data_IF_305477241059
#
_entry.id   IF_305477241059
#
_cell.length_a   1.000
_cell.length_b   1.000
_cell.length_c   1.000
_cell.angle_alpha   90.00
_cell.angle_beta   90.00
_cell.angle_gamma   90.00
#
_symmetry.space_group_name_H-M   'P 1'
#
loop_
_entity.id
_entity.type
_entity.pdbx_description
1 polymer ?
#
# COMPACT_ATOMS: atom_id res chain seq x y z
N UNK A 1 -19.16 -0.17 -60.77
CA UNK A 1 -18.88 1.10 -59.66
C UNK A 1 -18.06 0.27 -58.08
N UNK A 2 -16.96 0.63 -57.93
CA UNK A 2 -16.31 -0.32 -56.53
C UNK A 2 -15.74 0.40 -55.75
N UNK A 3 -16.98 0.71 -54.84
CA UNK A 3 -16.97 1.41 -53.76
C UNK A 3 -15.88 0.66 -52.13
N UNK A 4 -14.41 0.90 -52.11
CA UNK A 4 -13.79 0.55 -51.15
C UNK A 4 -14.11 1.43 -49.91
N UNK A 5 -14.73 0.75 -48.89
CA UNK A 5 -14.96 0.97 -47.45
C UNK A 5 -14.00 1.11 -46.73
N UNK A 6 -13.13 1.73 -46.85
CA UNK A 6 -11.99 1.71 -45.52
C UNK A 6 -12.53 1.97 -44.40
N UNK A 7 -12.53 0.93 -43.61
CA UNK A 7 -12.81 0.96 -42.11
C UNK A 7 -11.60 1.19 -41.28
N UNK A 8 -11.86 2.62 -41.00
CA UNK A 8 -10.50 3.28 -40.24
C UNK A 8 -10.88 3.11 -38.21
N UNK A 9 -9.72 1.75 -38.40
CA UNK A 9 -9.44 1.29 -36.70
C UNK A 9 -8.82 2.08 -36.30
N UNK A 10 -9.66 3.35 -35.24
CA UNK A 10 -9.12 4.38 -34.44
C UNK A 10 -8.15 3.02 -32.92
N UNK A 11 -7.22 3.00 -32.85
CA UNK A 11 -6.09 2.60 -32.16
C UNK A 11 -6.15 3.15 -31.14
N UNK A 12 -6.98 2.83 -29.98
CA UNK A 12 -6.87 3.68 -29.02
C UNK A 12 -5.83 3.44 -28.17
N UNK A 13 -5.12 4.30 -28.37
CA UNK A 13 -3.52 4.09 -27.70
C UNK A 13 -4.30 4.43 -25.99
N UNK A 14 -4.48 3.79 -25.43
CA UNK A 14 -4.81 3.86 -24.16
C UNK A 14 -3.24 3.91 -23.36
N UNK A 15 -3.03 5.51 -22.29
CA UNK A 15 -1.52 5.44 -21.69
C UNK A 15 -1.17 4.07 -21.12
N UNK A 16 -0.56 3.04 -21.56
CA UNK A 16 -0.05 2.44 -20.61
C UNK A 16 1.18 2.74 -19.34
N UNK A 17 0.45 3.41 -18.53
CA UNK A 17 0.95 3.37 -17.14
C UNK A 17 1.60 2.76 -17.21
N UNK A 18 3.04 2.55 -16.99
CA UNK A 18 3.98 1.34 -16.42
C UNK A 18 3.31 0.99 -15.22
N UNK A 19 3.50 -0.27 -14.98
CA UNK A 19 3.10 -1.18 -14.26
C UNK A 19 4.35 -1.33 -13.00
N UNK A 20 3.48 -0.43 -12.08
CA UNK A 20 4.65 0.08 -10.65
C UNK A 20 5.34 -1.12 -10.83
N UNK A 21 7.16 -1.65 -10.07
CA UNK A 21 7.27 -2.41 -10.46
C UNK A 21 7.66 -2.71 -8.60
N UNK A 22 7.04 -3.62 -8.21
CA UNK A 22 7.11 -3.41 -6.39
C UNK A 22 8.16 -4.48 -6.28
N UNK A 23 9.26 -5.13 -6.68
CA UNK A 23 10.24 -5.74 -6.34
C UNK A 23 11.57 -4.48 -6.23
N UNK A 24 12.03 -3.37 -6.85
CA UNK A 24 11.99 -2.47 -6.55
C UNK A 24 12.60 -1.53 -5.18
N UNK A 25 11.23 -1.60 -4.45
CA UNK A 25 10.68 -1.59 -3.44
C UNK A 25 11.43 -1.42 -2.52
N UNK A 26 11.87 -0.72 -0.94
CA UNK A 26 12.29 -1.09 -0.48
C UNK A 26 12.13 -1.94 0.50
N UNK A 27 12.99 -3.06 1.20
CA UNK A 27 12.77 -4.09 1.81
C UNK A 27 11.91 -2.91 3.29
N UNK A 28 10.71 -4.01 3.86
CA UNK A 28 9.70 -3.33 4.54
C UNK A 28 10.69 -3.46 5.60
N UNK A 29 10.50 -2.83 6.95
CA UNK A 29 10.94 -2.29 8.15
C UNK A 29 9.81 -2.11 9.24
N UNK A 30 9.86 -2.86 10.67
CA UNK A 30 8.98 -2.39 11.75
C UNK A 30 9.08 -1.02 11.72
N UNK A 31 10.18 -0.31 11.64
CA UNK A 31 10.22 0.75 12.10
C UNK A 31 10.71 1.69 11.13
N UNK A 32 9.99 3.05 10.90
CA UNK A 32 9.91 4.38 9.36
C UNK A 32 9.17 5.52 9.98
N UNK A 33 9.53 6.20 9.47
CA UNK A 33 9.19 7.63 9.66
C UNK A 33 7.68 8.18 9.04
N UNK A 34 6.78 8.43 9.43
CA UNK A 34 5.18 8.53 9.04
C UNK A 34 5.75 9.85 7.76
N UNK A 35 5.05 9.67 6.70
CA UNK A 35 5.17 10.33 5.65
C UNK A 35 3.96 11.48 5.93
N UNK A 36 3.13 11.16 6.66
CA UNK A 36 2.21 12.74 6.62
C UNK A 36 2.24 13.14 8.36
N UNK A 37 3.25 12.62 9.48
CA UNK A 37 3.05 12.36 10.51
C UNK A 37 4.25 13.67 11.36
N UNK A 38 4.52 14.78 10.81
CA UNK A 38 5.31 16.04 11.09
C UNK A 38 6.12 15.39 11.83
N UNK A 39 7.26 14.09 11.88
CA UNK A 39 8.33 13.47 12.49
C UNK A 39 7.47 12.09 13.66
N UNK A 40 6.39 11.97 13.43
CA UNK A 40 6.00 10.77 14.34
C UNK A 40 7.00 9.76 13.53
N UNK A 41 6.89 8.81 14.58
CA UNK A 41 7.76 7.33 14.40
C UNK A 41 6.50 6.06 13.97
N UNK A 42 6.38 5.56 12.84
CA UNK A 42 5.91 4.85 13.34
C UNK A 42 6.44 3.02 14.08
N UNK A 43 5.95 2.44 14.57
CA UNK A 43 6.69 1.28 15.10
C UNK A 43 6.03 0.45 15.33
N UNK A 44 6.58 -1.03 15.22
CA UNK A 44 6.05 -2.37 15.67
C UNK A 44 5.05 -3.25 14.21
N UNK A 45 5.46 -2.16 13.17
CA UNK A 45 4.58 -2.24 11.57
C UNK A 45 4.87 -3.89 11.27
N UNK A 46 4.11 -4.97 11.57
CA UNK A 46 4.37 -6.10 10.68
C UNK A 46 2.82 -6.73 10.40
N UNK A 47 2.95 -6.20 9.14
CA UNK A 47 2.20 -6.85 7.94
C UNK A 47 1.68 -8.35 7.66
N UNK A 48 0.55 -8.59 7.95
CA UNK A 48 0.49 -10.21 7.95
C UNK A 48 -1.08 -10.01 7.05
N UNK A 49 -0.88 -11.00 6.00
CA UNK A 49 -1.77 -11.52 4.93
C UNK A 49 -3.15 -12.51 6.06
N UNK A 50 -4.17 -12.16 5.92
CA UNK A 50 -5.12 -12.80 6.38
C UNK A 50 -6.76 -12.81 5.36
N UNK A 51 -6.68 -14.42 4.92
CA UNK A 51 -7.79 -13.95 3.55
C UNK A 51 -7.56 -12.77 2.51
N UNK A 52 -8.37 -12.57 2.82
CA UNK A 52 -8.49 -10.76 1.55
C UNK A 52 -7.83 -9.65 2.08
N UNK A 53 -7.44 -9.50 3.32
CA UNK A 53 -7.01 -8.37 4.03
C UNK A 53 -5.54 -9.02 4.39
N UNK A 54 -4.75 -7.36 4.48
CA UNK A 54 -4.12 -7.30 5.37
C UNK A 54 -3.87 -6.72 6.92
N UNK A 55 -3.38 -7.18 7.71
CA UNK A 55 -3.45 -6.50 8.82
C UNK A 55 -2.15 -6.26 9.79
N UNK A 56 -2.06 -5.20 10.50
CA UNK A 56 -1.00 -5.04 11.61
C UNK A 56 -1.56 -3.94 12.58
N UNK A 57 -0.91 -4.36 13.88
CA UNK A 57 -1.28 -3.21 14.82
C UNK A 57 0.48 -2.72 14.50
N UNK A 58 0.33 -0.94 15.10
CA UNK A 58 1.81 -0.50 15.34
C UNK A 58 0.99 0.52 16.44
N UNK A 59 2.30 1.34 16.43
CA UNK A 59 2.66 2.66 17.34
C UNK A 59 3.08 3.63 16.09
N UNK A 60 2.41 4.77 16.89
CA UNK A 60 2.78 5.72 16.80
C UNK A 60 2.95 6.56 17.60
N UNK A 61 4.42 7.35 17.41
CA UNK A 61 5.77 7.69 18.62
C UNK A 61 5.34 9.29 18.25
N UNK A 62 5.02 10.19 18.82
CA UNK A 62 4.85 11.60 18.27
C UNK A 62 6.53 12.39 18.44
N UNK A 63 6.99 13.94 18.03
CA UNK A 63 8.39 13.72 18.57
C UNK A 63 8.49 14.50 20.35
N UNK A 64 7.19 14.52 20.94
CA UNK A 64 7.12 14.68 22.73
C UNK A 64 7.74 13.41 23.49
N UNK A 65 7.71 12.46 22.27
CA UNK A 65 7.46 11.01 23.18
C UNK A 65 6.00 10.02 23.55
N UNK A 66 5.03 11.04 23.26
CA UNK A 66 3.80 10.31 23.39
C UNK A 66 3.51 9.10 22.39
N UNK A 67 3.14 8.06 22.99
CA UNK A 67 2.83 6.63 22.05
C UNK A 67 1.77 6.71 22.17
N UNK A 68 0.62 6.63 20.86
CA UNK A 68 -0.66 6.14 20.87
C UNK A 68 -0.65 4.41 19.89
N UNK A 69 -1.44 3.73 20.21
CA UNK A 69 -1.41 2.41 19.86
C UNK A 69 -2.65 2.11 18.76
N UNK A 70 -2.06 1.97 17.53
CA UNK A 70 -3.12 1.77 16.58
C UNK A 70 -3.32 0.66 15.77
N UNK A 71 -4.25 0.15 15.14
CA UNK A 71 -4.39 -1.22 14.30
C UNK A 71 -4.44 -0.51 12.87
N UNK A 72 -4.24 -1.27 11.77
CA UNK A 72 -4.91 -0.84 10.26
C UNK A 72 -4.98 -2.17 9.26
N UNK A 73 -5.95 -1.67 8.47
CA UNK A 73 -6.32 -3.07 7.97
C UNK A 73 -6.19 -2.82 6.31
N UNK A 74 -5.64 -3.53 5.35
CA UNK A 74 -5.31 -2.77 4.32
C UNK A 74 -6.21 -4.00 2.98
N UNK A 75 -7.01 -3.69 2.24
CA UNK A 75 -6.97 -4.62 1.07
C UNK A 75 -5.80 -5.75 0.32
N UNK A 76 -5.87 -7.24 0.22
CA UNK A 76 -4.75 -7.33 -0.11
C UNK A 76 -5.52 -8.74 -1.51
N UNK A 77 -5.03 -7.87 -2.42
CA UNK A 77 -4.92 -8.33 -3.40
C UNK A 77 -3.48 -8.68 -4.47
N UNK A 78 -4.40 -9.74 -5.08
CA UNK A 78 -3.05 -10.47 -6.21
C UNK A 78 -2.81 -9.53 -7.10
N UNK A 79 -0.87 -9.50 -7.06
CA UNK A 79 -0.36 -8.36 -7.86
C UNK A 79 1.03 -9.23 -8.68
N UNK A 80 1.35 -9.24 -9.60
CA UNK A 80 2.67 -9.50 -10.12
C UNK A 80 3.44 -10.81 -9.41
N UNK A 81 2.85 -12.10 -8.74
CA UNK A 81 3.38 -12.89 -8.47
C UNK A 81 2.88 -13.05 -7.03
N UNK A 82 2.73 -11.73 -6.43
CA UNK A 82 2.57 -11.81 -4.88
C UNK A 82 1.24 -11.23 -4.81
N UNK A 83 1.33 -10.76 -3.28
CA UNK A 83 0.04 -9.84 -2.64
C UNK A 83 0.16 -8.41 -2.52
N UNK A 84 -0.59 -7.79 -3.13
CA UNK A 84 -0.48 -6.07 -2.87
C UNK A 84 -1.49 -5.71 -1.12
N UNK A 85 -0.97 -5.35 -0.65
CA UNK A 85 -1.35 -4.69 0.86
C UNK A 85 -1.88 -3.07 0.33
N UNK A 86 -2.58 -2.54 0.01
CA UNK A 86 -3.35 -1.60 -0.55
C UNK A 86 -4.46 -0.73 -0.06
N UNK A 87 -4.60 0.29 -0.14
CA UNK A 87 -6.21 1.16 0.32
C UNK A 87 -6.06 1.19 1.82
N UNK A 88 -4.95 1.44 2.60
CA UNK A 88 -4.81 1.17 4.12
C UNK A 88 -6.11 2.37 4.92
N UNK A 89 -6.55 1.66 5.78
CA UNK A 89 -7.55 2.25 6.90
C UNK A 89 -7.39 2.06 8.41
N UNK A 90 -7.29 2.85 8.63
CA UNK A 90 -6.31 2.67 10.08
C UNK A 90 -7.29 3.29 11.40
N UNK A 91 -7.34 2.90 12.51
CA UNK A 91 -7.72 3.21 13.86
C UNK A 91 -7.01 2.95 14.82
N UNK A 92 -7.11 4.24 15.93
CA UNK A 92 -6.74 4.27 17.47
C UNK A 92 -7.41 3.01 18.34
N UNK A 93 -6.69 2.35 18.70
CA UNK A 93 -7.56 1.69 19.62
C UNK A 93 -7.81 1.89 20.72
N UNK A 94 -8.14 3.23 21.36
CA UNK A 94 -8.32 3.95 22.19
C UNK A 94 -9.72 4.41 21.60
N UNK A 95 -10.09 4.35 20.47
CA UNK A 95 -11.37 4.88 19.64
C UNK A 95 -11.41 6.51 19.35
N UNK A 96 -9.87 7.22 19.33
CA UNK A 96 -10.01 8.66 19.67
C UNK A 96 -9.91 9.17 18.09
N UNK A 97 -8.87 8.20 16.98
CA UNK A 97 -9.23 8.51 15.84
C UNK A 97 -8.97 7.22 15.03
N UNK A 98 -9.00 7.63 13.62
CA UNK A 98 -9.09 7.28 12.49
C UNK A 98 -8.88 7.72 11.02
N UNK A 99 -8.34 7.25 10.20
CA UNK A 99 -7.83 7.58 9.12
C UNK A 99 -7.40 6.47 7.72
N UNK A 100 -6.66 7.42 6.89
CA UNK A 100 -6.44 6.23 5.55
C UNK A 100 -5.18 6.53 5.84
N UNK A 101 -4.44 5.29 5.03
CA UNK A 101 -2.68 5.29 4.83
C UNK A 101 -2.57 5.00 3.05
N UNK A 102 -1.62 5.89 2.43
CA UNK A 102 -0.86 5.60 1.11
C UNK A 102 0.02 4.62 1.20
N UNK A 103 0.79 4.27 2.39
CA UNK A 103 1.48 3.34 2.53
C UNK A 103 1.11 1.87 1.95
N UNK A 104 1.71 1.29 1.01
CA UNK A 104 1.72 0.12 0.40
C UNK A 104 2.62 -0.99 1.25
N UNK A 105 2.01 -2.33 1.16
CA UNK A 105 3.23 -2.86 1.74
C UNK A 105 2.92 -4.50 0.46
N UNK A 106 3.92 -4.97 0.01
CA UNK A 106 3.82 -6.36 -0.74
C UNK A 106 5.19 -6.86 -0.74
N UNK A 107 4.35 -8.39 -0.95
CA UNK A 107 4.34 -9.92 -0.44
C UNK A 107 4.88 -10.70 -1.56
N UNK A 108 5.92 -10.96 -1.86
CA UNK A 108 5.96 -11.92 -3.00
C UNK A 108 7.44 -13.17 -2.37
N UNK A 109 7.15 -14.53 -2.36
CA UNK A 109 8.23 -15.11 -1.89
C UNK A 109 9.18 -15.44 -0.69
N UNK A 110 8.10 -14.84 0.52
CA UNK A 110 9.15 -14.63 1.43
C UNK A 110 9.40 -13.30 1.92
N UNK A 111 9.99 -12.65 0.94
CA UNK A 111 10.22 -11.03 1.31
C UNK A 111 8.74 -10.02 1.23
N UNK A 112 9.46 -9.01 2.15
CA UNK A 112 7.89 -8.00 2.35
C UNK A 112 8.86 -6.93 1.93
N UNK A 113 7.74 -6.17 1.40
CA UNK A 113 8.34 -4.37 0.68
C UNK A 113 7.54 -3.35 0.72
N UNK A 114 8.05 -2.49 1.13
CA UNK A 114 7.07 -1.44 1.50
C UNK A 114 7.34 -0.35 0.54
N UNK A 115 6.15 0.17 0.06
CA UNK A 115 5.82 1.66 -0.45
C UNK A 115 7.03 2.62 -0.38
N UNK A 116 7.80 3.59 -1.48
CA UNK A 116 8.56 4.48 -1.28
C UNK A 116 7.90 5.76 -0.43
#
# INVERSE_FOLDING_TARGET
MRTLIICLVWLVAGDAVAQEDYETWRPHTATFPSTGGNGVIIGEYRPVIAGDKCTTDFTATLPDGKVYYNSVEFDAVPAQGGTLCTNGRWRAKDGSAHGTTPYRVFFKDGAVRGSP
#
